data_IF_431064508703
#
_entry.id   IF_431064508703
#
_cell.length_a   1.000
_cell.length_b   1.000
_cell.length_c   1.000
_cell.angle_alpha   90.00
_cell.angle_beta   90.00
_cell.angle_gamma   90.00
#
_symmetry.space_group_name_H-M   'P 1'
#
loop_
_entity.id
_entity.type
_entity.pdbx_description
1 polymer ?
#
# COMPACT_ATOMS: atom_id res chain seq x y z
N UNK A 1 11.05 -13.27 1.82
CA UNK A 1 11.07 -12.09 1.14
C UNK A 1 9.90 -11.19 2.44
N UNK A 2 10.98 -10.28 2.44
CA UNK A 2 9.88 -8.72 3.34
C UNK A 2 10.24 -9.71 4.75
N UNK A 3 11.32 -9.97 5.17
CA UNK A 3 11.14 -10.52 6.77
C UNK A 3 10.87 -9.64 7.41
N UNK A 4 11.80 -7.96 7.16
CA UNK A 4 11.69 -6.75 7.63
C UNK A 4 10.15 -6.45 8.15
N UNK A 5 9.43 -6.66 7.42
CA UNK A 5 8.02 -6.92 7.98
C UNK A 5 7.43 -7.51 9.69
N UNK A 6 8.05 -8.83 9.57
CA UNK A 6 8.23 -9.44 10.61
C UNK A 6 8.05 -8.56 12.12
N UNK A 7 8.73 -7.28 12.44
CA UNK A 7 8.55 -6.77 13.03
C UNK A 7 7.61 -5.45 13.72
N UNK A 8 6.68 -6.21 12.67
CA UNK A 8 5.56 -4.76 12.82
C UNK A 8 4.35 -5.78 13.32
N UNK A 9 4.26 -5.78 14.18
CA UNK A 9 2.93 -6.84 15.11
C UNK A 9 1.66 -5.91 15.20
N UNK A 10 1.93 -4.90 14.58
CA UNK A 10 0.48 -3.79 14.41
C UNK A 10 0.07 -4.42 12.76
N UNK A 11 -0.58 -5.30 12.05
CA UNK A 11 -0.19 -5.27 10.64
C UNK A 11 -2.21 -6.00 10.72
N UNK A 12 -2.69 -6.26 9.32
CA UNK A 12 -3.99 -6.61 8.77
C UNK A 12 -4.15 -6.57 7.18
N UNK A 13 -4.85 -7.35 6.84
CA UNK A 13 -5.06 -7.36 5.62
C UNK A 13 -6.16 -7.41 5.35
N UNK A 14 -6.91 -6.79 3.77
CA UNK A 14 -8.47 -6.76 3.66
C UNK A 14 -8.29 -7.67 2.20
N UNK A 15 -9.21 -8.00 1.67
CA UNK A 15 -9.91 -8.43 0.44
C UNK A 15 -10.45 -7.22 0.13
N UNK A 16 -10.72 -7.01 -1.59
CA UNK A 16 -10.86 -5.82 -2.55
C UNK A 16 -11.35 -6.92 -3.64
N UNK A 17 -12.51 -6.80 -4.04
CA UNK A 17 -13.24 -7.10 -5.59
C UNK A 17 -13.27 -5.83 -5.76
N UNK A 18 -13.78 -5.48 -7.51
CA UNK A 18 -14.18 -4.18 -8.59
C UNK A 18 -15.58 -3.91 -7.83
N UNK A 19 -16.32 -4.59 -7.49
CA UNK A 19 -17.85 -4.36 -7.04
C UNK A 19 -18.15 -4.05 -5.44
N UNK A 20 -16.83 -4.00 -4.55
CA UNK A 20 -16.75 -3.48 -3.50
C UNK A 20 -16.43 -2.01 -3.15
N UNK A 21 -17.06 -1.51 -2.24
CA UNK A 21 -16.41 -0.04 -1.72
C UNK A 21 -14.90 -0.11 -0.73
N UNK A 22 -14.26 0.34 -1.67
CA UNK A 22 -12.74 0.47 -1.10
C UNK A 22 -12.81 0.60 0.18
N UNK A 23 -13.59 1.99 0.21
CA UNK A 23 -13.82 2.98 2.10
C UNK A 23 -14.03 1.41 3.25
N UNK A 24 -15.30 0.74 2.60
CA UNK A 24 -16.12 0.06 3.70
C UNK A 24 -15.35 -1.59 3.68
N UNK A 25 -14.43 -2.01 3.18
CA UNK A 25 -13.60 -3.17 3.34
C UNK A 25 -12.03 -2.63 4.09
N UNK A 26 -11.93 -1.57 3.49
CA UNK A 26 -10.83 -1.57 3.85
C UNK A 26 -10.58 -1.29 5.78
N UNK A 27 -9.59 -1.92 6.29
CA UNK A 27 -9.83 -2.05 7.47
C UNK A 27 -7.99 -1.87 7.94
N UNK A 28 -7.54 -0.52 7.30
CA UNK A 28 -6.35 -0.06 7.74
C UNK A 28 -6.60 0.72 8.60
N UNK A 29 -5.95 1.28 9.82
CA UNK A 29 -6.32 2.47 10.52
C UNK A 29 -5.46 3.67 10.07
N UNK A 30 -6.86 4.35 10.94
CA UNK A 30 -6.88 6.12 10.22
C UNK A 30 -5.95 6.88 11.04
N UNK A 31 -5.44 6.46 11.86
CA UNK A 31 -4.39 7.54 12.60
C UNK A 31 -2.58 6.71 13.03
N UNK A 32 -2.05 5.37 11.96
CA UNK A 32 -0.91 5.12 11.94
C UNK A 32 -0.24 5.76 10.38
N UNK A 33 1.13 5.50 10.53
CA UNK A 33 1.68 5.68 9.37
C UNK A 33 2.42 4.25 9.00
N UNK A 34 2.72 3.72 7.56
CA UNK A 34 3.06 2.81 7.64
C UNK A 34 3.48 2.61 5.88
N UNK A 35 3.40 1.27 5.98
CA UNK A 35 3.65 0.59 4.33
C UNK A 35 2.32 -0.77 3.94
N UNK A 36 2.07 -0.51 3.11
CA UNK A 36 1.23 -1.90 2.33
C UNK A 36 1.84 -2.27 0.96
N UNK A 37 1.24 -3.48 0.85
CA UNK A 37 1.43 -4.33 -0.12
C UNK A 37 0.19 -5.09 -0.44
N UNK A 38 0.20 -4.92 -2.46
CA UNK A 38 -1.36 -4.80 -2.99
C UNK A 38 -0.53 -6.66 -3.78
N UNK A 39 -1.74 -7.27 -3.29
CA UNK A 39 -1.03 -8.76 -4.42
C UNK A 39 -2.63 -8.70 -5.18
N UNK A 40 -2.35 -9.36 -6.67
CA UNK A 40 -3.56 -9.40 -7.75
C UNK A 40 -3.49 -10.81 -7.78
N UNK A 41 -5.14 -11.08 -7.72
CA UNK A 41 -5.21 -12.19 -8.41
C UNK A 41 -5.92 -12.95 -9.69
N UNK A 42 -5.36 -13.19 -10.10
CA UNK A 42 -5.59 -13.20 -12.00
C UNK A 42 -5.21 -15.17 -12.47
N UNK A 43 -6.59 -15.29 -13.09
CA UNK A 43 -6.68 -16.94 -13.15
C UNK A 43 -6.25 -17.87 -12.12
N UNK A 44 -6.10 -17.69 -11.02
CA UNK A 44 -5.79 -18.59 -9.97
C UNK A 44 -4.49 -18.38 -9.15
N UNK A 45 -3.59 -17.76 -9.89
CA UNK A 45 -2.38 -16.92 -9.50
C UNK A 45 -2.55 -15.42 -9.18
N UNK A 46 -1.44 -15.33 -7.99
CA UNK A 46 -0.90 -14.59 -7.48
C UNK A 46 0.02 -13.62 -7.88
N UNK A 47 -0.01 -12.03 -7.82
CA UNK A 47 1.15 -11.52 -8.14
C UNK A 47 1.24 -9.74 -7.14
N UNK A 48 2.32 -10.19 -6.59
CA UNK A 48 2.59 -8.08 -6.44
C UNK A 48 3.02 -7.45 -6.87
N UNK A 49 2.11 -6.45 -7.21
CA UNK A 49 1.74 -5.84 -7.69
C UNK A 49 1.94 -4.37 -7.19
N UNK A 50 1.90 -3.72 -6.44
CA UNK A 50 1.82 -2.69 -5.55
C UNK A 50 2.57 -2.49 -3.98
N UNK A 51 4.19 -1.49 -3.83
CA UNK A 51 4.07 -1.20 -2.74
C UNK A 51 3.85 -0.14 -2.27
N UNK A 52 3.04 0.45 -1.39
CA UNK A 52 2.85 1.66 -0.96
C UNK A 52 3.19 1.83 0.30
N UNK A 53 2.88 3.89 0.30
CA UNK A 53 3.05 4.13 2.28
C UNK A 53 2.21 5.01 2.61
N UNK A 54 2.16 5.53 3.84
CA UNK A 54 1.41 6.59 3.98
C UNK A 54 2.47 7.49 5.25
N UNK A 55 2.78 8.59 5.24
CA UNK A 55 3.96 9.03 5.84
C UNK A 55 5.20 9.19 5.92
N UNK A 56 5.72 10.32 7.04
CA UNK A 56 7.40 9.98 6.80
C UNK A 56 8.10 10.43 8.36
N UNK A 57 8.84 10.20 8.76
CA UNK A 57 9.34 10.90 9.68
C UNK A 57 10.33 12.19 9.47
N UNK A 58 10.35 13.06 10.25
CA UNK A 58 10.82 14.19 9.89
C UNK A 58 12.36 13.94 10.81
N UNK A 59 13.17 14.04 10.19
CA UNK A 59 14.48 14.12 10.57
C UNK A 59 15.12 15.02 11.62
N UNK A 60 14.82 16.14 12.01
CA UNK A 60 14.78 16.99 12.78
C UNK A 60 14.26 17.06 13.98
N UNK A 61 12.75 16.68 13.53
CA UNK A 61 12.22 16.49 15.53
C UNK A 61 12.03 14.74 15.54
N UNK A 62 12.59 14.31 14.98
CA UNK A 62 12.23 12.83 14.82
C UNK A 62 11.12 12.03 15.09
N UNK A 63 10.24 12.98 14.76
CA UNK A 63 8.16 12.56 15.05
C UNK A 63 8.12 11.88 13.25
N UNK A 64 6.95 11.08 13.41
CA UNK A 64 6.23 11.01 11.94
C UNK A 64 5.03 12.02 11.61
N UNK A 65 5.36 12.55 10.61
CA UNK A 65 4.71 13.68 10.23
C UNK A 65 3.61 13.00 8.97
N UNK A 66 1.65 13.42 9.53
CA UNK A 66 1.19 13.44 9.05
C UNK A 66 0.74 14.44 7.68
N UNK A 67 0.16 14.04 6.52
CA UNK A 67 -0.12 15.08 5.50
C UNK A 67 -0.93 15.49 6.43
N UNK A 68 -1.12 16.75 5.96
CA UNK A 68 -2.40 18.11 6.60
C UNK A 68 -3.38 17.54 5.96
N UNK A 69 -3.93 16.92 4.91
CA UNK A 69 -4.86 16.35 4.29
C UNK A 69 -5.44 15.05 4.22
N UNK A 70 -4.16 14.75 5.17
CA UNK A 70 -4.11 12.70 4.77
C UNK A 70 -3.98 12.62 6.42
N UNK A 71 -5.19 13.25 7.75
CA UNK A 71 -5.82 12.72 8.65
C UNK A 71 -6.23 11.39 8.86
N UNK A 72 -6.53 10.76 8.04
CA UNK A 72 -7.08 9.36 7.87
C UNK A 72 -5.96 8.06 7.57
N UNK A 73 -4.90 8.55 8.44
CA UNK A 73 -3.61 7.34 7.80
C UNK A 73 -3.49 6.65 6.83
N UNK A 74 -3.24 5.35 7.22
CA UNK A 74 -2.37 4.39 6.32
C UNK A 74 -4.45 4.39 5.27
N UNK A 75 -5.53 3.85 6.00
CA UNK A 75 -6.44 4.21 5.59
C UNK A 75 -6.91 5.28 4.17
N UNK A 76 -6.94 6.61 4.98
CA UNK A 76 -7.02 7.18 4.03
C UNK A 76 -6.45 7.08 2.13
N UNK A 77 -4.97 6.48 2.91
CA UNK A 77 -4.49 6.68 1.89
C UNK A 77 -4.50 6.11 0.21
N UNK A 78 -4.70 4.64 1.15
CA UNK A 78 -5.40 3.64 0.48
C UNK A 78 -6.27 3.66 -0.70
N UNK A 79 -7.71 4.62 0.45
CA UNK A 79 -9.06 4.72 -0.21
C UNK A 79 -8.25 5.72 -1.37
N UNK A 80 -7.74 6.95 -0.46
CA UNK A 80 -8.12 8.39 -1.25
C UNK A 80 -6.86 8.90 -1.87
N UNK A 81 -5.99 8.00 -1.80
CA UNK A 81 -5.02 8.25 -2.50
C UNK A 81 -4.82 8.35 -4.15
N UNK A 82 -3.89 9.12 -4.96
CA UNK A 82 -4.20 8.83 -6.47
C UNK A 82 -2.92 8.15 -6.76
N UNK A 83 -3.19 7.70 -8.16
CA UNK A 83 -2.32 6.76 -8.29
C UNK A 83 -2.53 6.43 -9.72
N UNK A 84 -3.21 6.20 -10.43
CA UNK A 84 -4.32 6.11 -11.59
C UNK A 84 -4.41 7.70 -12.02
N UNK A 85 -3.99 8.66 -12.63
CA UNK A 85 -4.40 10.13 -13.16
C UNK A 85 -4.38 10.55 -11.42
N UNK A 86 -5.91 11.86 -11.55
CA UNK A 86 -5.88 12.37 -10.39
C UNK A 86 -7.54 11.71 -10.07
N UNK A 87 -7.56 10.97 -9.41
CA UNK A 87 -8.74 10.33 -8.84
C UNK A 87 -8.53 9.64 -8.02
N UNK A 88 -9.39 9.53 -7.08
CA UNK A 88 -8.93 8.45 -5.98
C UNK A 88 -9.09 7.30 -5.83
N UNK A 89 -8.00 5.77 -5.63
CA UNK A 89 -8.36 4.72 -5.60
C UNK A 89 -9.48 3.91 -5.77
N UNK A 90 -10.23 4.33 -4.96
CA UNK A 90 -11.75 3.89 -4.65
C UNK A 90 -12.59 3.59 -5.95
N UNK A 91 -12.23 4.57 -6.66
CA UNK A 91 -12.72 4.38 -7.94
C UNK A 91 -11.52 3.96 -9.75
N UNK A 92 -10.24 4.28 -9.06
CA UNK A 92 -9.15 4.13 -10.29
C UNK A 92 -9.00 2.48 -10.04
N UNK A 93 -9.01 1.79 -9.20
CA UNK A 93 -8.66 0.35 -8.70
C UNK A 93 -9.46 -0.36 -9.63
N UNK A 94 -11.43 0.01 -9.10
CA UNK A 94 -11.56 -1.09 -10.21
C UNK A 94 -11.53 -1.01 -11.59
N UNK A 95 -11.78 0.30 -11.96
CA UNK A 95 -11.09 0.36 -13.50
C UNK A 95 -10.11 -0.46 -13.58
N UNK A 96 -8.74 0.04 -12.88
CA UNK A 96 -7.44 -1.29 -13.21
C UNK A 96 -7.59 -2.88 -13.10
N UNK A 97 -8.63 -3.33 -12.53
CA UNK A 97 -8.57 -4.13 -12.39
C UNK A 97 -9.45 -5.02 -13.01
N UNK A 98 -10.82 -4.08 -13.86
CA UNK A 98 -11.06 -4.69 -14.86
C UNK A 98 -10.73 -4.89 -16.11
N UNK A 99 -9.77 -3.93 -16.72
CA UNK A 99 -9.05 -3.43 -17.60
C UNK A 99 -7.81 -4.78 -17.61
N UNK A 100 -7.23 -5.10 -16.27
CA UNK A 100 -6.45 -6.36 -16.40
C UNK A 100 -6.63 -7.69 -16.03
N UNK A 101 -8.04 -7.79 -15.95
CA UNK A 101 -8.65 -9.06 -15.42
C UNK A 101 -8.34 -9.61 -14.34
N UNK A 102 -8.14 -9.15 -12.91
CA UNK A 102 -7.53 -9.26 -12.00
C UNK A 102 -8.97 -9.24 -11.22
N UNK A 103 -9.39 -10.78 -10.54
CA UNK A 103 -9.91 -11.47 -9.78
C UNK A 103 -10.64 -10.10 -8.90
N UNK A 104 -9.26 -10.38 -7.67
CA UNK A 104 -9.57 -9.77 -6.32
C UNK A 104 -8.14 -8.95 -6.21
N UNK A 105 -7.64 -7.90 -5.19
CA UNK A 105 -7.00 -7.71 -4.93
C UNK A 105 -6.93 -8.06 -3.07
N UNK A 106 -5.85 -8.98 -2.79
CA UNK A 106 -5.35 -8.64 -1.63
C UNK A 106 -3.89 -7.61 -0.76
N UNK A 107 -4.71 -6.86 0.07
CA UNK A 107 -3.92 -5.65 0.91
C UNK A 107 -3.66 -5.81 2.08
N UNK A 108 -2.13 -5.74 2.52
CA UNK A 108 -1.70 -6.15 3.92
C UNK A 108 -0.94 -4.95 3.68
N UNK A 109 -1.39 -4.57 5.18
CA UNK A 109 -1.31 -3.18 5.49
C UNK A 109 -0.16 -3.83 6.95
N UNK A 110 0.58 -2.34 7.15
CA UNK A 110 1.82 -2.66 8.33
C UNK A 110 1.92 -1.29 8.79
N UNK A 111 1.88 -1.05 10.25
CA UNK A 111 2.08 0.12 11.08
C UNK A 111 3.28 -0.24 11.27
N UNK A 112 4.16 1.03 10.89
CA UNK A 112 5.97 1.04 10.91
C UNK A 112 6.27 1.43 12.40
N UNK A 113 5.25 2.15 13.18
CA UNK A 113 5.56 2.88 14.45
C UNK A 113 6.24 4.13 14.49
N UNK A 114 7.49 4.02 14.86
CA UNK A 114 8.21 5.15 15.16
C UNK A 114 9.59 4.72 13.79
N UNK A 115 9.40 4.17 13.00
CA UNK A 115 10.30 3.67 11.61
C UNK A 115 9.53 4.72 10.86
N UNK A 116 10.68 5.37 10.21
CA UNK A 116 10.12 6.37 8.68
C UNK A 116 9.78 5.30 7.71
N UNK A 117 8.18 5.32 7.28
CA UNK A 117 7.90 4.72 5.91
C UNK A 117 8.47 4.40 5.42
N UNK A 118 8.93 5.99 4.49
CA UNK A 118 9.93 6.04 3.32
C UNK A 118 11.10 5.29 3.61
N UNK A 119 11.84 4.76 4.40
CA UNK A 119 12.90 4.32 4.54
C UNK A 119 12.20 2.64 4.50
N UNK A 120 11.34 1.69 4.88
CA UNK A 120 10.64 0.88 5.06
C UNK A 120 10.39 0.63 3.46
N UNK A 121 9.04 1.40 2.89
CA UNK A 121 8.92 1.55 1.83
C UNK A 121 9.81 0.65 0.68
N UNK A 122 11.27 1.68 0.68
CA UNK A 122 12.47 2.03 0.01
C UNK A 122 12.87 0.29 -0.05
N UNK A 123 12.97 0.00 1.06
CA UNK A 123 13.95 -1.38 1.40
C UNK A 123 13.04 -2.61 0.68
N UNK A 124 11.71 -2.43 0.76
CA UNK A 124 10.79 -3.39 0.61
C UNK A 124 10.60 -3.57 -0.98
N UNK A 125 11.25 -2.02 -2.09
CA UNK A 125 11.00 -1.99 -3.22
C UNK A 125 12.70 -2.56 -3.65
N UNK A 126 13.79 -2.34 -3.08
CA UNK A 126 14.89 -2.82 -3.09
C UNK A 126 14.81 -4.33 -3.58
N UNK A 127 14.07 -4.84 -2.40
CA UNK A 127 14.26 -6.63 -2.25
C UNK A 127 13.65 -7.16 -3.16
N UNK A 128 12.33 -6.35 -3.88
CA UNK A 128 11.87 -6.92 -4.57
C UNK A 128 12.41 -6.86 -6.06
N UNK A 129 13.54 -5.56 -6.52
CA UNK A 129 13.77 -5.50 -7.14
C UNK A 129 14.78 -6.24 -7.79
N UNK A 130 15.94 -6.71 -6.42
CA UNK A 130 16.70 -7.93 -6.42
C UNK A 130 15.95 -9.07 -6.87
N UNK A 131 15.33 -9.43 -6.49
CA UNK A 131 14.68 -10.73 -6.51
C UNK A 131 13.94 -10.63 -7.97
N UNK A 132 13.45 -9.92 -8.39
CA UNK A 132 12.80 -10.13 -9.97
C UNK A 132 12.93 -9.14 -11.11
N UNK A 133 14.73 -8.61 -10.33
CA UNK A 133 15.02 -7.83 -11.65
C UNK A 133 14.28 -6.52 -12.23
N UNK A 134 13.14 -6.32 -11.34
CA UNK A 134 11.77 -4.95 -11.81
C UNK A 134 11.44 -4.43 -10.71
N UNK A 135 10.71 -3.27 -11.03
CA UNK A 135 9.61 -2.84 -9.65
C UNK A 135 8.11 -3.89 -9.45
N UNK A 136 7.28 -3.75 -8.94
CA UNK A 136 6.10 -4.69 -9.03
C UNK A 136 5.82 -3.42 -10.23
N UNK A 137 4.77 -4.03 -10.83
CA UNK A 137 4.42 -3.88 -11.95
C UNK A 137 3.37 -1.99 -11.87
N UNK A 138 2.60 -1.81 -11.03
CA UNK A 138 1.75 -0.85 -10.59
C UNK A 138 2.88 0.58 -9.60
N UNK A 139 4.33 0.06 -9.40
CA UNK A 139 4.95 1.12 -9.04
C UNK A 139 5.73 1.62 -10.47
N UNK A 140 6.13 3.10 -10.11
CA UNK A 140 6.69 3.70 -11.56
C UNK A 140 7.80 3.92 -10.70
N UNK A 141 8.37 4.10 -9.82
CA UNK A 141 9.76 4.79 -9.23
C UNK A 141 9.89 4.15 -7.67
N UNK A 142 10.89 4.23 -7.43
CA UNK A 142 11.57 3.36 -5.81
C UNK A 142 10.70 4.87 -5.07
#
# INVERSE_FOLDING_TARGET
MFDLLNEYPNNGSFKFKSTDSLNDVCNAPTNKSGVYIVIAFIGGEQELIYIGRYGKKDKKKGVIVHRKAGLGGIKDRIVNGHQFGKIARKRSWPLEMKKNAIDHLLVLWYDTENDDPVVVEHQLLIEYEIEFGRLPVWNKVK
#
